data_IF_180188976489
#
_entry.id   IF_180188976489
#
_cell.length_a   1.000
_cell.length_b   1.000
_cell.length_c   1.000
_cell.angle_alpha   90.00
_cell.angle_beta   90.00
_cell.angle_gamma   90.00
#
_symmetry.space_group_name_H-M   'P 1'
#
loop_
_entity.id
_entity.type
_entity.pdbx_description
1 polymer ?
#
# COMPACT_ATOMS: atom_id res chain seq x y z
N UNK A 1 -6.52 1.88 27.52
CA UNK A 1 -8.11 1.65 26.19
C UNK A 1 -7.54 2.89 25.37
N UNK A 2 -6.66 2.92 24.33
CA UNK A 2 -6.87 3.95 23.24
C UNK A 2 -8.53 3.86 23.23
N UNK A 3 -9.06 5.40 22.97
CA UNK A 3 -10.54 5.13 22.30
C UNK A 3 -10.61 5.41 20.68
N UNK A 4 -11.07 4.51 19.96
CA UNK A 4 -10.84 4.37 18.74
C UNK A 4 -11.61 5.21 17.72
N UNK A 5 -10.54 6.10 16.86
CA UNK A 5 -10.63 7.02 16.23
C UNK A 5 -11.78 6.91 15.04
N UNK A 6 -12.99 7.24 14.98
CA UNK A 6 -14.16 7.56 13.95
C UNK A 6 -13.60 9.14 12.85
N UNK A 7 -13.58 8.51 11.68
CA UNK A 7 -13.49 9.36 10.72
C UNK A 7 -14.70 9.89 10.29
N UNK A 8 -14.65 11.20 10.34
CA UNK A 8 -15.68 11.82 10.46
C UNK A 8 -16.41 12.29 8.74
N UNK A 9 -17.32 12.38 8.26
CA UNK A 9 -18.00 11.80 7.06
C UNK A 9 -17.46 13.54 5.91
N UNK A 10 -17.06 14.67 6.74
CA UNK A 10 -16.05 15.67 6.38
C UNK A 10 -15.14 15.84 7.37
N UNK A 11 -14.07 15.22 7.66
CA UNK A 11 -12.86 15.55 8.25
C UNK A 11 -12.36 17.18 8.02
N UNK A 12 -11.81 17.66 8.58
CA UNK A 12 -11.14 19.45 8.76
C UNK A 12 -10.15 18.77 7.84
N UNK A 13 -10.43 19.72 6.47
CA UNK A 13 -9.30 19.83 5.54
C UNK A 13 -8.24 21.33 5.85
N UNK A 14 -6.89 20.89 5.79
CA UNK A 14 -5.81 21.76 6.67
C UNK A 14 -4.47 21.16 5.40
N UNK A 15 -4.71 21.32 3.71
CA UNK A 15 -4.00 21.30 2.73
C UNK A 15 -3.01 21.43 2.98
N UNK A 16 -1.71 20.88 2.73
CA UNK A 16 -0.88 21.01 2.28
C UNK A 16 -0.16 21.29 0.92
N UNK A 17 0.99 21.96 0.85
CA UNK A 17 2.28 22.02 -0.21
C UNK A 17 2.55 20.53 -0.89
N UNK A 18 2.08 20.08 -2.24
CA UNK A 18 2.44 18.82 -2.55
C UNK A 18 3.05 19.51 -4.02
N UNK A 19 3.89 18.47 -4.25
CA UNK A 19 5.28 18.68 -5.83
C UNK A 19 5.30 17.12 -5.86
N UNK A 20 5.11 17.15 -7.24
CA UNK A 20 5.57 16.00 -8.22
C UNK A 20 6.82 15.73 -7.97
N UNK A 21 7.39 14.61 -7.78
CA UNK A 21 8.84 14.13 -7.42
C UNK A 21 9.36 13.39 -8.74
N UNK A 22 8.12 12.43 -9.12
CA UNK A 22 8.79 11.73 -10.68
C UNK A 22 7.74 11.09 -11.18
N UNK A 23 7.62 10.98 -12.49
CA UNK A 23 6.80 9.85 -12.93
C UNK A 23 7.24 9.42 -14.03
N UNK A 24 6.19 8.54 -14.81
CA UNK A 24 6.52 7.26 -15.58
C UNK A 24 7.01 6.47 -14.83
N UNK A 25 6.78 5.85 -13.33
CA UNK A 25 6.90 4.63 -12.96
C UNK A 25 6.16 3.93 -13.31
N UNK A 26 6.55 2.34 -13.29
CA UNK A 26 5.65 1.25 -13.59
C UNK A 26 5.21 0.64 -12.27
N UNK A 27 3.68 1.08 -12.09
CA UNK A 27 3.00 0.95 -10.62
C UNK A 27 3.91 0.71 -9.66
N UNK A 28 4.12 2.46 -9.10
CA UNK A 28 5.15 2.13 -7.68
C UNK A 28 4.07 2.10 -6.65
N UNK A 29 4.85 0.69 -6.19
CA UNK A 29 4.22 0.56 -4.19
C UNK A 29 4.84 0.84 -3.64
N UNK A 30 5.99 -0.08 -2.93
CA UNK A 30 6.84 0.47 -1.59
C UNK A 30 7.56 1.66 -1.81
N UNK A 31 8.00 2.42 -1.14
CA UNK A 31 9.09 3.81 -1.21
C UNK A 31 9.78 3.62 0.14
N UNK A 32 11.04 3.55 0.23
CA UNK A 32 12.19 3.18 0.98
C UNK A 32 12.64 4.81 1.23
N UNK A 33 13.37 5.29 2.24
CA UNK A 33 14.05 6.86 2.32
C UNK A 33 15.30 5.79 2.65
N UNK A 34 16.57 6.19 1.95
CA UNK A 34 17.62 5.64 2.59
C UNK A 34 18.61 6.74 3.45
N UNK A 35 19.48 6.42 4.09
CA UNK A 35 20.20 7.42 4.87
C UNK A 35 21.01 8.55 4.04
N UNK A 36 21.43 8.20 2.71
CA UNK A 36 22.14 9.26 1.69
C UNK A 36 21.10 10.39 1.13
N UNK A 37 19.80 9.56 1.32
CA UNK A 37 18.58 10.39 0.94
C UNK A 37 18.32 9.64 -0.36
N UNK A 38 18.58 8.81 -0.50
CA UNK A 38 18.05 8.44 -1.70
C UNK A 38 16.53 7.41 -1.71
N UNK A 39 15.44 7.57 -2.78
CA UNK A 39 14.81 6.83 -2.31
C UNK A 39 15.07 5.12 -3.39
N UNK A 40 14.73 4.14 -2.32
CA UNK A 40 14.62 2.78 -3.63
C UNK A 40 12.56 2.91 -3.37
N UNK A 41 12.75 2.34 -4.46
CA UNK A 41 10.93 1.89 -5.11
C UNK A 41 11.00 0.55 -5.20
N UNK A 42 10.05 0.07 -4.72
CA UNK A 42 9.25 -1.64 -5.85
C UNK A 42 8.05 -0.63 -6.26
N UNK A 43 8.47 -1.39 -7.96
CA UNK A 43 7.32 -0.85 -8.68
C UNK A 43 6.45 -2.42 -9.56
N UNK A 44 5.69 -2.34 -9.00
CA UNK A 44 5.01 -3.92 -9.35
C UNK A 44 5.33 -4.36 -11.21
N UNK A 45 5.27 -3.49 -12.17
CA UNK A 45 5.22 -3.60 -13.47
C UNK A 45 4.39 -2.98 -14.31
N UNK A 46 4.32 -3.14 -15.42
CA UNK A 46 3.80 -2.51 -16.39
C UNK A 46 1.85 -3.03 -16.49
N UNK A 47 1.72 -4.53 -15.96
CA UNK A 47 0.55 -4.82 -16.41
C UNK A 47 0.08 -5.67 -17.62
N UNK A 48 1.31 -5.20 -18.65
CA UNK A 48 0.54 -5.81 -19.72
C UNK A 48 0.97 -7.43 -20.37
N UNK A 49 0.27 -8.06 -20.67
CA UNK A 49 0.70 -9.20 -20.80
C UNK A 49 1.42 -9.39 -21.84
N UNK A 50 2.30 -8.64 -22.89
CA UNK A 50 3.42 -8.70 -23.25
C UNK A 50 4.27 -8.74 -22.44
N UNK A 51 4.76 -8.15 -21.48
CA UNK A 51 5.71 -7.86 -20.50
C UNK A 51 5.18 -8.57 -19.40
N UNK A 52 5.48 -9.76 -18.69
CA UNK A 52 4.45 -10.18 -17.74
C UNK A 52 6.08 -10.34 -16.96
N UNK A 53 7.54 -9.91 -17.11
CA UNK A 53 8.43 -9.46 -16.49
C UNK A 53 8.98 -7.73 -16.43
N UNK A 54 7.99 -6.87 -16.36
CA UNK A 54 8.20 -5.48 -16.06
C UNK A 54 8.23 -4.96 -14.77
N UNK A 55 8.32 -5.87 -13.76
CA UNK A 55 8.76 -5.55 -12.37
C UNK A 55 10.29 -4.79 -12.48
N UNK A 56 10.16 -3.90 -11.44
CA UNK A 56 11.50 -3.58 -11.54
C UNK A 56 11.75 -2.84 -9.58
N UNK A 57 13.02 -2.80 -9.57
CA UNK A 57 13.49 -2.06 -8.07
C UNK A 57 14.68 -1.04 -8.73
N UNK A 58 13.71 0.35 -8.54
CA UNK A 58 14.62 1.74 -9.01
C UNK A 58 14.99 2.58 -7.80
N UNK A 59 15.67 3.40 -8.35
CA UNK A 59 16.54 4.44 -7.41
C UNK A 59 16.23 5.73 -7.87
N UNK A 60 15.59 6.57 -7.07
CA UNK A 60 15.70 8.05 -6.90
C UNK A 60 17.02 8.44 -6.25
N UNK A 61 18.14 9.25 -6.89
CA UNK A 61 19.10 10.51 -6.01
C UNK A 61 18.73 11.34 -6.07
N UNK A 62 19.25 12.38 -4.69
CA UNK A 62 18.59 13.86 -4.37
C UNK A 62 19.63 14.13 -5.44
N UNK A 63 18.68 15.42 -6.51
CA UNK A 63 19.49 16.53 -7.02
C UNK A 63 20.07 17.05 -6.55
N UNK A 64 21.56 17.56 -6.50
CA UNK A 64 22.50 17.99 -5.82
C UNK A 64 22.50 19.62 -5.99
N UNK A 65 21.98 19.84 -7.00
CA UNK A 65 21.62 20.96 -8.21
C UNK A 65 20.42 21.73 -7.28
N UNK A 66 19.33 21.07 -6.97
CA UNK A 66 17.62 21.36 -6.75
C UNK A 66 17.38 20.72 -5.56
N UNK A 67 17.64 21.30 -4.05
CA UNK A 67 16.80 21.29 -3.19
C UNK A 67 15.39 20.64 -3.34
N UNK A 68 15.43 19.35 -2.52
CA UNK A 68 13.90 18.69 -2.87
C UNK A 68 13.68 18.07 -3.64
N UNK A 69 13.97 18.00 -4.94
CA UNK A 69 14.21 17.67 -6.21
C UNK A 69 14.97 16.02 -6.26
N UNK A 70 14.53 15.52 -7.59
CA UNK A 70 15.28 14.16 -7.36
C UNK A 70 15.81 13.67 -8.88
N UNK A 71 16.76 13.38 -9.26
CA UNK A 71 17.71 12.58 -10.36
C UNK A 71 16.17 12.07 -11.07
N UNK A 72 16.22 11.77 -12.69
CA UNK A 72 15.60 10.59 -13.17
C UNK A 72 15.92 9.35 -12.78
N UNK A 73 14.59 8.22 -12.52
CA UNK A 73 15.10 7.09 -11.79
C UNK A 73 15.92 5.83 -12.38
N UNK A 74 17.48 5.59 -11.72
CA UNK A 74 17.63 4.49 -12.03
C UNK A 74 17.52 3.34 -11.64
N UNK A 75 17.09 2.24 -12.45
CA UNK A 75 16.69 0.69 -13.00
C UNK A 75 17.90 -0.19 -11.78
N UNK A 76 17.93 -0.28 -10.68
CA UNK A 76 18.84 -1.40 -9.75
C UNK A 76 18.68 -2.68 -10.18
N UNK A 77 17.23 -3.23 -10.34
CA UNK A 77 16.99 -4.30 -10.82
C UNK A 77 15.58 -4.78 -11.51
N UNK A 78 15.81 -5.43 -12.64
CA UNK A 78 14.32 -5.88 -13.09
C UNK A 78 14.25 -7.40 -14.00
N UNK A 79 13.23 -7.65 -14.56
CA UNK A 79 12.91 -8.81 -14.45
C UNK A 79 11.93 -9.52 -13.30
N UNK A 80 11.09 -8.47 -12.53
CA UNK A 80 10.20 -9.36 -11.58
C UNK A 80 8.80 -9.55 -12.34
N UNK A 81 7.91 -10.78 -12.00
CA UNK A 81 7.08 -10.69 -12.40
C UNK A 81 6.09 -10.42 -12.10
N UNK A 82 5.24 -9.80 -13.02
CA UNK A 82 3.97 -8.84 -12.75
C UNK A 82 2.82 -9.42 -13.75
N UNK A 83 1.70 -9.57 -12.33
CA UNK A 83 0.50 -9.99 -12.74
C UNK A 83 -0.77 -9.46 -13.18
N UNK A 84 -1.45 -9.09 -14.08
CA UNK A 84 -2.70 -8.62 -14.21
C UNK A 84 -4.02 -9.31 -13.97
N UNK A 85 -4.28 -8.75 -12.45
CA UNK A 85 -5.53 -9.83 -12.46
C UNK A 85 -7.00 -9.75 -12.74
N UNK A 86 -6.96 -8.45 -13.69
CA UNK A 86 -8.10 -7.92 -14.27
C UNK A 86 -9.02 -8.98 -15.22
N UNK A 87 -8.11 -10.18 -15.79
CA UNK A 87 -9.47 -11.09 -16.04
C UNK A 87 -9.86 -12.33 -15.35
N UNK A 88 -9.44 -11.91 -14.40
CA UNK A 88 -10.26 -12.55 -12.61
C UNK A 88 -11.58 -11.89 -12.21
N UNK A 89 -11.31 -10.93 -12.01
CA UNK A 89 -11.32 -9.41 -11.07
C UNK A 89 -12.13 -8.82 -11.34
N UNK A 90 -12.43 -8.19 -13.08
CA UNK A 90 -12.77 -6.75 -13.43
C UNK A 90 -12.40 -6.50 -13.53
N UNK A 91 -10.96 -5.91 -12.63
CA UNK A 91 -10.54 -5.02 -12.24
C UNK A 91 -9.05 -4.69 -12.98
N UNK A 92 -8.28 -3.71 -13.10
CA UNK A 92 -7.11 -3.56 -12.75
C UNK A 92 -6.22 -3.45 -11.79
N UNK A 93 -5.72 -4.62 -11.36
CA UNK A 93 -5.06 -5.32 -10.23
C UNK A 93 -3.98 -5.67 -10.55
N UNK A 94 -2.43 -5.15 -10.87
CA UNK A 94 -1.23 -5.28 -11.01
C UNK A 94 -0.58 -5.67 -9.55
N UNK A 95 -0.26 -6.84 -9.52
CA UNK A 95 0.19 -7.70 -8.41
C UNK A 95 2.17 -7.70 -9.02
N UNK A 96 2.72 -7.82 -8.25
CA UNK A 96 4.22 -8.21 -8.35
C UNK A 96 5.07 -7.72 -7.10
N UNK A 97 5.83 -6.67 -7.62
CA UNK A 97 6.46 -6.36 -6.22
C UNK A 97 5.58 -5.35 -6.06
N UNK A 98 5.26 -5.23 -4.40
CA UNK A 98 4.31 -4.78 -3.66
C UNK A 98 5.12 -3.78 -2.24
N UNK A 99 5.96 -4.16 -1.55
CA UNK A 99 6.78 -3.28 -0.68
C UNK A 99 7.83 -3.34 -0.88
N UNK A 100 8.97 -2.41 0.05
CA UNK A 100 10.17 -2.10 -0.09
C UNK A 100 10.16 -1.53 1.39
N UNK A 101 10.81 -2.60 2.90
CA UNK A 101 11.27 -1.78 4.21
C UNK A 101 12.70 -1.83 4.34
N UNK A 102 13.31 -1.11 5.46
CA UNK A 102 14.92 -1.28 5.29
C UNK A 102 14.60 -1.36 7.01
N UNK A 103 16.33 -2.22 7.85
CA UNK A 103 15.75 -2.93 8.97
C UNK A 103 17.06 -3.78 9.30
N UNK A 104 17.87 -3.53 10.50
CA UNK A 104 18.79 -4.31 10.54
C UNK A 104 19.75 -4.15 9.88
N UNK A 105 20.01 -2.82 9.16
CA UNK A 105 20.95 -2.84 8.08
C UNK A 105 20.46 -3.43 7.04
N UNK A 106 19.65 -3.77 6.87
CA UNK A 106 19.51 -4.74 5.32
C UNK A 106 17.81 -3.95 4.50
N UNK A 107 17.95 -3.77 3.46
CA UNK A 107 16.74 -3.56 2.83
C UNK A 107 15.89 -4.83 2.30
N UNK A 108 14.79 -4.66 2.76
CA UNK A 108 14.09 -6.32 1.64
C UNK A 108 13.06 -5.68 0.88
N UNK A 109 12.65 -6.38 -0.26
CA UNK A 109 11.35 -5.91 -1.21
C UNK A 109 10.45 -7.21 -0.74
N UNK A 110 9.47 -6.99 -0.52
CA UNK A 110 8.29 -8.19 -1.11
C UNK A 110 7.52 -8.36 -2.80
N UNK A 111 7.35 -9.85 -3.19
CA UNK A 111 7.14 -9.55 -3.83
C UNK A 111 5.85 -11.14 -4.44
N UNK A 112 4.68 -10.87 -4.23
CA UNK A 112 3.80 -11.48 -4.67
C UNK A 112 3.74 -12.21 -6.08
N UNK A 113 3.93 -13.40 -5.85
CA UNK A 113 4.09 -14.30 -7.30
C UNK A 113 3.39 -15.73 -7.04
N UNK A 114 2.31 -15.59 -7.43
CA UNK A 114 1.19 -17.13 -7.44
C UNK A 114 1.55 -18.11 -7.89
N UNK A 115 2.71 -18.18 -9.31
CA UNK A 115 3.17 -18.98 -10.21
C UNK A 115 4.77 -19.55 -9.58
N UNK A 116 5.45 -18.80 -9.23
CA UNK A 116 6.92 -19.37 -8.50
C UNK A 116 6.87 -19.50 -7.24
N UNK A 117 5.90 -18.80 -6.66
CA UNK A 117 5.98 -18.60 -5.10
C UNK A 117 6.27 -17.10 -4.63
N UNK A 118 5.98 -16.83 -3.46
CA UNK A 118 5.79 -15.31 -3.08
C UNK A 118 7.19 -15.09 -2.27
N UNK A 119 8.18 -14.19 -1.68
CA UNK A 119 9.37 -13.97 -1.24
C UNK A 119 9.54 -12.62 -0.86
N UNK A 120 10.61 -12.73 -0.12
CA UNK A 120 11.81 -11.30 0.18
C UNK A 120 12.34 -11.51 -0.64
N UNK A 121 13.21 -10.25 -0.82
CA UNK A 121 13.95 -10.23 -1.58
C UNK A 121 15.43 -9.36 -1.38
N UNK A 122 16.49 -9.55 -0.79
CA UNK A 122 17.46 -8.69 -0.18
C UNK A 122 18.17 -8.20 -1.30
N UNK A 123 17.96 -6.59 -0.85
CA UNK A 123 18.39 -5.70 -1.93
C UNK A 123 20.20 -5.24 -1.62
N UNK A 124 20.88 -5.91 -0.82
CA UNK A 124 21.94 -5.45 -0.63
C UNK A 124 22.95 -6.74 -1.48
N UNK A 125 22.23 -7.79 -2.32
CA UNK A 125 22.92 -8.63 -3.81
C UNK A 125 21.80 -8.17 -5.31
N UNK A 126 23.29 -8.01 -6.09
CA UNK A 126 23.19 -7.55 -7.46
C UNK A 126 23.44 -8.65 -8.59
N UNK A 127 22.22 -9.44 -8.51
CA UNK A 127 20.68 -9.37 -8.53
C UNK A 127 20.49 -9.39 -7.12
N UNK A 128 18.97 -8.84 -6.53
CA UNK A 128 18.44 -9.08 -5.43
C UNK A 128 18.13 -10.57 -4.93
N UNK A 129 18.49 -11.22 -4.32
CA UNK A 129 18.37 -12.90 -3.61
C UNK A 129 16.89 -12.89 -3.11
N UNK A 130 16.40 -13.99 -3.15
CA UNK A 130 15.18 -14.38 -2.22
C UNK A 130 16.32 -14.56 -1.04
N UNK A 131 15.55 -14.11 0.47
CA UNK A 131 15.85 -14.77 1.60
C UNK A 131 14.62 -15.21 2.35
N UNK A 132 14.10 -15.47 1.92
CA UNK A 132 12.53 -15.50 2.64
C UNK A 132 11.28 -16.47 1.51
N UNK A 133 11.09 -17.09 1.92
CA UNK A 133 9.90 -17.48 0.69
C UNK A 133 8.50 -17.98 1.40
N UNK A 134 7.40 -17.59 0.95
CA UNK A 134 5.61 -17.43 1.47
C UNK A 134 4.96 -18.05 0.14
N UNK A 135 3.96 -18.65 0.93
CA UNK A 135 2.89 -18.63 -0.48
C UNK A 135 1.59 -17.65 -0.23
N UNK A 136 1.26 -17.51 -1.50
CA UNK A 136 0.07 -16.88 -1.85
C UNK A 136 0.72 -15.15 -1.90
N UNK A 137 -0.37 -14.25 -1.41
CA UNK A 137 -0.41 -12.58 -1.81
C UNK A 137 0.73 -12.45 -0.38
N UNK A 138 1.97 -11.65 -0.70
CA UNK A 138 2.58 -10.82 0.18
C UNK A 138 2.65 -9.64 -0.03
N UNK A 139 1.71 -8.60 0.67
CA UNK A 139 1.75 -7.61 0.13
C UNK A 139 2.40 -6.77 0.98
N UNK A 140 2.79 -6.07 1.86
CA UNK A 140 4.01 -4.84 3.06
C UNK A 140 4.38 -5.87 3.93
N UNK A 141 5.99 -5.71 4.04
CA UNK A 141 6.61 -5.54 5.21
C UNK A 141 7.39 -4.30 6.00
N UNK A 142 7.37 -4.72 7.40
CA UNK A 142 8.24 -3.94 8.40
C UNK A 142 9.14 -4.86 8.77
N UNK A 143 10.39 -4.13 9.62
CA UNK A 143 11.04 -5.14 10.57
C UNK A 143 10.86 -4.41 12.08
N UNK A 144 10.41 -5.62 12.86
CA UNK A 144 10.01 -5.22 14.41
C UNK A 144 11.57 -5.47 15.37
N UNK A 145 12.07 -4.28 15.75
CA UNK A 145 12.97 -3.93 16.34
C UNK A 145 13.33 -4.88 17.36
N UNK A 146 12.43 -4.91 18.56
CA UNK A 146 12.69 -5.71 19.86
C UNK A 146 12.43 -6.77 19.53
N UNK A 147 11.75 -7.68 18.47
CA UNK A 147 11.82 -8.82 18.18
C UNK A 147 13.04 -9.34 17.17
N UNK A 148 13.60 -8.35 16.82
CA UNK A 148 14.69 -8.50 15.63
C UNK A 148 14.14 -9.26 14.48
N UNK A 149 12.94 -9.22 14.06
CA UNK A 149 12.89 -10.21 12.78
C UNK A 149 11.34 -9.76 12.09
N UNK A 150 11.72 -9.83 10.48
CA UNK A 150 10.68 -9.30 9.67
C UNK A 150 9.72 -9.95 9.55
N UNK A 151 8.31 -9.13 9.62
CA UNK A 151 6.76 -9.14 9.91
C UNK A 151 5.93 -9.11 7.99
N UNK A 152 5.26 -9.09 7.96
CA UNK A 152 4.36 -9.19 6.68
C UNK A 152 3.24 -9.51 6.99
N UNK A 153 2.23 -9.05 6.63
CA UNK A 153 0.68 -9.01 6.45
C UNK A 153 0.43 -9.90 4.33
N UNK A 154 -0.46 -10.72 4.98
CA UNK A 154 -0.95 -11.69 3.94
C UNK A 154 -2.46 -11.49 3.35
N UNK A 155 -3.00 -10.93 2.36
CA UNK A 155 -4.13 -10.32 2.23
C UNK A 155 -5.05 -11.15 1.80
N UNK A 156 -4.24 -12.42 1.20
CA UNK A 156 -5.41 -13.57 0.74
C UNK A 156 -5.68 -14.66 1.92
N UNK A 157 -5.10 -14.28 3.30
CA UNK A 157 -5.16 -15.13 4.28
C UNK A 157 -5.62 -14.64 5.36
N UNK A 158 -5.61 -13.30 5.28
CA UNK A 158 -6.02 -12.07 6.16
C UNK A 158 -5.61 -12.46 7.44
N UNK A 159 -3.55 -12.15 7.26
CA UNK A 159 -2.75 -12.69 8.17
C UNK A 159 -1.59 -11.86 8.60
N UNK A 160 -1.16 -11.72 9.92
CA UNK A 160 0.10 -10.60 10.31
C UNK A 160 1.08 -11.93 10.17
N UNK A 161 1.90 -12.10 9.84
CA UNK A 161 3.22 -13.33 9.55
C UNK A 161 4.85 -12.89 10.07
N UNK A 162 5.21 -13.99 10.77
CA UNK A 162 6.61 -13.83 11.26
C UNK A 162 7.71 -14.69 10.44
N UNK A 163 8.79 -14.08 9.35
CA UNK A 163 9.50 -15.01 8.90
C UNK A 163 10.83 -15.16 9.88
N UNK A 164 10.65 -17.00 10.04
CA UNK A 164 11.33 -17.08 11.11
C UNK A 164 13.25 -17.84 10.60
N UNK A 165 12.68 -18.67 9.35
CA UNK A 165 13.85 -18.74 8.30
C UNK A 165 13.72 -18.61 6.88
N UNK A 166 14.54 -19.34 6.42
CA UNK A 166 14.44 -18.99 4.74
C UNK A 166 12.79 -19.78 4.02
N UNK A 167 12.23 -20.90 5.01
CA UNK A 167 11.11 -21.47 4.31
C UNK A 167 10.20 -21.54 5.65
N UNK A 168 10.16 -20.94 6.58
CA UNK A 168 9.22 -20.58 7.82
C UNK A 168 8.80 -19.34 7.66
N UNK A 169 7.56 -19.26 7.69
CA UNK A 169 6.63 -18.25 8.65
C UNK A 169 5.76 -18.67 9.54
N UNK A 170 5.88 -17.93 10.27
CA UNK A 170 5.07 -18.26 11.82
C UNK A 170 3.52 -17.28 11.65
N UNK A 171 2.32 -17.83 11.86
CA UNK A 171 1.42 -16.90 11.75
C UNK A 171 1.51 -16.41 13.13
N UNK A 172 1.36 -15.21 13.05
CA UNK A 172 1.65 -14.04 14.71
C UNK A 172 -0.51 -13.55 15.07
N UNK A 173 -1.37 -13.54 13.74
CA UNK A 173 -2.37 -13.25 14.26
C UNK A 173 -3.05 -13.74 13.41
N UNK A 174 -4.36 -14.36 13.38
CA UNK A 174 -5.41 -13.88 12.19
C UNK A 174 -6.19 -13.02 12.48
N UNK A 175 -6.59 -12.21 11.29
CA UNK A 175 -6.87 -10.89 11.37
C UNK A 175 -8.49 -10.94 10.90
N UNK A 176 -9.25 -10.33 11.93
CA UNK A 176 -10.98 -10.63 12.33
C UNK A 176 -11.19 -10.00 10.82
N UNK A 177 -12.52 -10.30 10.30
CA UNK A 177 -13.20 -9.98 9.13
C UNK A 177 -13.71 -8.49 9.99
N UNK A 178 -14.13 -7.42 8.84
CA UNK A 178 -14.90 -6.28 9.15
C UNK A 178 -16.44 -6.39 9.42
N UNK A 179 -16.66 -5.32 9.96
CA UNK A 179 -18.26 -5.37 10.65
C UNK A 179 -19.06 -5.92 9.86
N UNK A 180 -19.06 -5.50 8.58
CA UNK A 180 -20.49 -5.99 7.98
C UNK A 180 -19.94 -7.78 7.09
N UNK A 181 -19.03 -8.16 7.86
CA UNK A 181 -18.54 -9.54 7.45
C UNK A 181 -17.64 -9.55 6.19
N UNK A 182 -17.09 -8.30 5.58
CA UNK A 182 -16.13 -8.05 4.32
C UNK A 182 -14.89 -8.73 4.92
N UNK A 183 -14.11 -9.95 4.18
CA UNK A 183 -12.67 -9.83 4.14
C UNK A 183 -11.64 -8.63 4.61
N UNK A 184 -10.80 -8.98 5.28
CA UNK A 184 -10.09 -7.48 6.21
C UNK A 184 -8.91 -7.21 5.12
N UNK A 185 -8.36 -8.46 4.28
CA UNK A 185 -7.69 -7.37 3.22
C UNK A 185 -6.24 -6.43 3.85
N UNK A 186 -5.34 -6.88 4.72
CA UNK A 186 -4.46 -6.17 5.21
C UNK A 186 -3.80 -5.63 4.01
N UNK A 187 -3.30 -4.63 3.78
CA UNK A 187 -2.40 -4.05 2.96
C UNK A 187 -0.90 -3.17 3.47
N UNK A 188 -1.33 -2.74 4.31
CA UNK A 188 -0.22 -1.66 4.87
C UNK A 188 0.01 -2.28 6.76
N UNK A 189 1.46 -2.27 6.88
CA UNK A 189 2.04 -2.67 8.08
C UNK A 189 3.18 -1.85 8.44
N UNK A 190 2.53 -0.70 9.81
CA UNK A 190 4.28 -0.17 10.04
C UNK A 190 4.29 -0.56 11.98
N UNK A 191 5.47 -0.75 12.08
CA UNK A 191 6.01 -0.62 13.69
C UNK A 191 5.19 0.42 14.77
N UNK A 192 5.35 -0.08 15.60
CA UNK A 192 4.86 0.96 16.74
C UNK A 192 5.86 1.02 17.97
N UNK A 193 7.09 1.83 18.17
CA UNK A 193 7.82 1.45 19.15
C UNK A 193 7.54 1.48 20.31
N UNK A 194 6.62 2.64 20.53
CA UNK A 194 6.20 2.77 22.42
C UNK A 194 5.42 1.57 22.67
N UNK A 195 4.87 0.90 21.90
CA UNK A 195 3.59 0.15 22.45
C UNK A 195 3.96 -1.22 22.21
N UNK A 196 5.07 -1.79 21.03
CA UNK A 196 5.62 -2.60 20.55
C UNK A 196 4.79 -3.51 20.28
N UNK A 197 4.04 -2.86 19.06
CA UNK A 197 2.86 -3.73 18.06
C UNK A 197 3.33 -3.04 16.54
N UNK A 198 2.24 -3.61 16.05
CA UNK A 198 2.25 -2.81 14.69
C UNK A 198 0.70 -2.60 14.43
N UNK A 199 1.18 -1.13 13.55
CA UNK A 199 -0.19 -1.04 13.34
C UNK A 199 -0.41 -1.61 11.64
N UNK A 200 -1.88 -1.85 11.04
CA UNK A 200 -2.12 -2.34 9.61
C UNK A 200 -3.49 -1.72 9.66
N UNK A 201 -3.33 -1.17 8.48
CA UNK A 201 -4.47 -1.11 7.32
C UNK A 201 -5.20 -2.55 7.12
N UNK A 202 -6.60 -2.07 7.26
CA UNK A 202 -7.78 -3.25 6.87
C UNK A 202 -8.33 -2.72 5.56
N UNK A 203 -8.15 -3.08 4.22
CA UNK A 203 -8.49 -2.23 3.28
C UNK A 203 -10.19 -2.80 2.71
N UNK A 204 -10.57 -3.86 2.93
CA UNK A 204 -12.25 -4.38 2.87
C UNK A 204 -11.87 -5.16 1.47
N UNK A 205 -12.49 -6.36 1.84
CA UNK A 205 -12.41 -6.99 0.60
C UNK A 205 -13.79 -8.06 0.42
N UNK A 206 -14.30 -9.23 0.02
CA UNK A 206 -15.15 -9.82 -0.50
C UNK A 206 -15.92 -10.11 0.50
N UNK A 207 -17.17 -9.84 0.25
CA UNK A 207 -18.46 -10.15 1.27
C UNK A 207 -18.17 -11.63 1.34
N UNK A 208 -18.34 -12.11 2.81
CA UNK A 208 -18.07 -13.50 2.62
C UNK A 208 -20.05 -13.46 2.63
N UNK A 209 -20.07 -15.18 2.33
CA UNK A 209 -20.89 -15.82 1.37
C UNK A 209 -22.09 -15.10 0.56
N UNK A 210 -21.17 -14.78 -0.33
CA UNK A 210 -21.87 -13.96 -1.97
C UNK A 210 -21.32 -15.27 -2.61
N UNK A 211 -22.28 -15.68 -2.72
CA UNK A 211 -22.42 -17.16 -3.50
C UNK A 211 -22.05 -16.73 -5.00
N UNK A 212 -22.40 -15.67 -5.53
CA UNK A 212 -21.77 -15.38 -6.47
C UNK A 212 -20.45 -14.47 -6.93
N UNK A 213 -19.78 -14.59 -5.78
CA UNK A 213 -18.29 -13.88 -6.13
C UNK A 213 -18.30 -12.66 -7.16
N UNK A 214 -18.84 -12.23 -7.25
CA UNK A 214 -19.51 -11.26 -8.68
C UNK A 214 -18.43 -9.61 -8.87
N UNK A 215 -18.29 -9.84 -7.66
CA UNK A 215 -17.24 -8.19 -7.09
C UNK A 215 -16.87 -8.28 -5.85
N UNK A 216 -16.20 -7.74 -5.58
CA UNK A 216 -15.41 -7.26 -4.06
C UNK A 216 -16.74 -6.03 -4.14
N UNK A 217 -17.07 -6.47 -3.05
CA UNK A 217 -18.31 -5.56 -2.51
C UNK A 217 -17.53 -4.49 -1.53
N UNK A 218 -16.84 -3.42 -1.73
CA UNK A 218 -16.43 -3.00 -1.16
C UNK A 218 -17.37 -1.89 -0.51
N UNK A 219 -17.59 -2.01 0.62
CA UNK A 219 -18.73 -1.57 1.91
C UNK A 219 -18.17 0.31 1.54
N UNK A 220 -18.78 1.19 2.11
CA UNK A 220 -18.54 2.28 2.13
C UNK A 220 -17.93 2.60 3.42
N UNK A 221 -16.62 2.64 3.68
CA UNK A 221 -15.88 3.33 4.61
C UNK A 221 -15.94 2.14 5.88
N UNK A 222 -16.31 0.79 5.26
CA UNK A 222 -15.77 -0.22 6.13
C UNK A 222 -14.25 -0.60 6.65
N UNK A 223 -13.38 0.46 5.82
CA UNK A 223 -12.09 0.32 6.32
C UNK A 223 -11.50 0.64 7.49
N UNK A 224 -10.21 0.44 7.83
CA UNK A 224 -9.99 -0.11 9.41
C UNK A 224 -8.29 0.35 9.37
N UNK A 225 -7.80 0.73 10.83
CA UNK A 225 -6.57 0.86 11.42
C UNK A 225 -6.26 0.09 12.42
N UNK A 226 -5.92 -1.15 12.26
CA UNK A 226 -5.88 -1.49 13.64
C UNK A 226 -4.31 -1.91 14.32
N UNK A 227 -4.23 -2.03 15.79
CA UNK A 227 -2.85 -2.48 16.64
C UNK A 227 -2.71 -3.95 16.59
N UNK A 228 -1.87 -4.70 16.21
CA UNK A 228 -1.33 -5.98 16.41
C UNK A 228 -0.48 -5.96 17.66
N UNK A 229 -0.15 -6.86 18.53
CA UNK A 229 0.97 -6.98 19.35
C UNK A 229 0.94 -8.21 19.16
N UNK A 230 2.70 -8.52 18.27
CA UNK A 230 3.07 -9.86 17.95
C UNK A 230 3.47 -10.96 18.69
N UNK A 231 3.28 -10.43 20.06
CA UNK A 231 3.83 -11.54 21.88
C UNK A 231 3.01 -12.39 21.68
N UNK A 232 1.35 -11.51 21.87
CA UNK A 232 0.42 -12.69 21.97
C UNK A 232 -1.21 -12.32 21.37
N UNK A 233 -0.99 -11.90 19.81
CA UNK A 233 -1.70 -12.39 19.30
C UNK A 233 -2.84 -11.23 19.63
N UNK A 234 -3.16 -10.16 20.37
CA UNK A 234 -4.12 -9.12 20.72
C UNK A 234 -4.10 -8.15 19.48
N UNK A 235 -5.51 -8.06 19.16
CA UNK A 235 -5.83 -7.01 18.41
C UNK A 235 -6.68 -5.87 18.69
N UNK A 236 -6.94 -4.55 18.71
CA UNK A 236 -7.35 -3.15 19.00
C UNK A 236 -7.83 -2.53 17.88
N UNK A 237 -8.64 -1.99 17.43
CA UNK A 237 -9.29 -0.88 16.42
C UNK A 237 -8.84 0.43 16.72
N UNK A 238 -8.02 1.22 16.28
CA UNK A 238 -7.45 2.18 16.53
C UNK A 238 -8.30 3.42 15.53
N UNK A 239 -8.11 3.23 14.40
CA UNK A 239 -9.07 4.20 13.32
C UNK A 239 -10.24 3.27 12.50
N UNK A 240 -11.38 3.54 12.29
CA UNK A 240 -12.31 2.94 11.97
C UNK A 240 -13.24 4.10 10.78
N UNK A 241 -13.52 3.66 9.75
CA UNK A 241 -14.53 4.47 8.83
C UNK A 241 -13.75 4.69 7.63
N UNK A 242 -12.58 4.14 7.55
CA UNK A 242 -11.78 4.75 6.13
C UNK A 242 -12.58 4.04 4.62
N UNK A 243 -12.17 5.13 4.09
CA UNK A 243 -12.39 4.45 2.49
C UNK A 243 -11.17 4.09 2.10
N UNK A 244 -11.33 2.85 2.32
CA UNK A 244 -10.26 2.02 1.33
C UNK A 244 -8.65 1.92 1.89
N UNK A 245 -8.49 2.01 3.00
CA UNK A 245 -6.98 2.51 3.50
C UNK A 245 -5.80 1.87 2.90
N UNK A 246 -4.36 2.07 2.04
CA UNK A 246 -3.36 1.87 1.82
C UNK A 246 -2.68 1.91 2.41
N UNK A 247 -1.60 2.92 2.48
CA UNK A 247 -0.64 3.23 3.15
C UNK A 247 -0.60 3.77 4.83
N UNK A 248 0.47 3.52 5.31
CA UNK A 248 0.21 3.83 7.20
C UNK A 248 2.04 4.51 7.06
N UNK A 249 2.16 5.54 7.86
CA UNK A 249 3.21 5.68 8.36
C UNK A 249 2.54 5.95 9.69
N UNK A 250 3.99 6.44 10.83
CA UNK A 250 4.32 7.22 12.39
C UNK A 250 4.90 8.08 11.94
N UNK A 251 3.82 9.72 12.06
CA UNK A 251 4.57 11.00 12.17
C UNK A 251 5.62 11.33 13.86
N UNK A 252 6.64 11.95 13.84
CA UNK A 252 7.51 11.96 14.60
C UNK A 252 6.93 11.69 15.91
N UNK A 253 5.56 12.30 16.12
CA UNK A 253 5.21 12.44 17.55
C UNK A 253 4.13 11.59 17.92
N UNK A 254 4.39 10.51 16.98
CA UNK A 254 3.68 9.57 17.17
C UNK A 254 2.21 9.24 16.51
N UNK A 255 1.86 10.03 15.73
CA UNK A 255 0.60 10.69 15.08
C UNK A 255 0.80 9.23 13.63
N UNK A 256 -0.54 8.96 13.69
CA UNK A 256 -0.63 7.87 12.47
C UNK A 256 -1.05 8.86 11.30
N UNK A 257 -0.23 8.37 10.15
CA UNK A 257 -0.58 8.86 8.72
C UNK A 257 -1.15 8.13 7.69
N UNK A 258 -2.41 8.29 7.53
CA UNK A 258 -3.32 7.06 6.69
C UNK A 258 -3.17 7.81 5.26
N UNK A 259 -2.92 7.19 3.98
CA UNK A 259 -3.86 6.96 2.49
C UNK A 259 -5.15 6.30 2.98
N UNK A 260 -5.67 6.84 1.93
CA UNK A 260 -7.40 6.99 1.26
C UNK A 260 -7.10 6.18 -0.02
N UNK A 261 -7.98 5.04 -0.59
CA UNK A 261 -7.18 5.25 -1.98
C UNK A 261 -8.48 5.83 -3.10
N UNK A 262 -9.70 6.32 -2.60
CA UNK A 262 -10.30 7.18 -3.31
C UNK A 262 -11.28 7.49 -1.96
N UNK A 263 -12.42 8.51 -2.70
CA UNK A 263 -13.34 8.99 -1.60
C UNK A 263 -14.94 8.43 -1.78
N UNK A 264 -14.62 7.60 -2.67
CA UNK A 264 -16.34 7.63 -3.27
C UNK A 264 -15.60 5.83 -4.11
N UNK A 265 -16.51 4.38 -3.69
CA UNK A 265 -16.31 3.51 -5.08
C UNK A 265 -17.23 3.69 -6.21
N UNK A 266 -17.39 3.50 -7.33
CA UNK A 266 -18.79 3.18 -8.06
C UNK A 266 -19.49 1.79 -7.77
N UNK A 267 -20.18 1.65 -7.83
CA UNK A 267 -21.04 0.18 -7.89
C UNK A 267 -20.06 -0.56 -8.57
N UNK A 268 -20.48 -2.10 -7.75
CA UNK A 268 -19.26 -3.36 -8.27
C UNK A 268 -19.69 -3.30 -9.67
N UNK A 269 -19.52 -3.69 -10.55
CA UNK A 269 -19.19 -4.33 -11.86
C UNK A 269 -20.38 -5.15 -11.98
N UNK A 270 -21.42 -5.46 -12.61
CA UNK A 270 -22.56 -6.22 -12.38
C UNK A 270 -22.13 -7.61 -13.33
N UNK A 271 -22.06 -8.64 -13.02
CA UNK A 271 -21.68 -10.38 -13.70
C UNK A 271 -21.73 -10.00 -15.62
N UNK A 272 -23.14 -9.17 -15.82
CA UNK A 272 -23.27 -8.72 -17.57
C UNK A 272 -23.04 -7.30 -18.00
N UNK A 273 -21.82 -6.98 -17.39
CA UNK A 273 -21.61 -5.74 -17.61
C UNK A 273 -20.57 -6.01 -18.86
N UNK A 274 -20.65 -5.74 -20.22
CA UNK A 274 -20.17 -5.77 -21.07
C UNK A 274 -18.53 -4.44 -21.91
N UNK A 275 -18.91 -3.66 -20.96
CA UNK A 275 -18.01 -2.66 -21.10
C UNK A 275 -16.67 -2.89 -20.97
N UNK A 276 -15.81 -2.36 -21.14
CA UNK A 276 -13.93 -2.30 -20.36
C UNK A 276 -14.09 -2.07 -18.85
N UNK A 277 -12.89 -2.99 -18.03
CA UNK A 277 -12.84 -3.06 -16.47
C UNK A 277 -12.91 -1.85 -16.27
N UNK A 278 -13.61 -0.95 -15.27
CA UNK A 278 -13.41 0.51 -14.98
C UNK A 278 -11.76 0.28 -14.18
N UNK A 279 -10.95 1.09 -13.28
CA UNK A 279 -10.22 0.67 -12.64
C UNK A 279 -10.89 0.72 -10.96
N UNK A 280 -11.11 -0.65 -11.04
CA UNK A 280 -11.24 -1.20 -9.96
C UNK A 280 -12.98 -0.65 -9.50
N UNK A 281 -13.22 0.12 -9.53
CA UNK A 281 -14.59 0.97 -9.84
C UNK A 281 -13.90 2.30 -8.83
N UNK A 282 -12.63 2.63 -8.60
CA UNK A 282 -12.48 3.77 -7.82
C UNK A 282 -12.61 4.99 -8.55
N UNK A 283 -12.66 6.02 -7.89
CA UNK A 283 -12.71 7.36 -8.45
C UNK A 283 -11.68 7.78 -8.18
N UNK A 284 -11.19 8.52 -9.64
CA UNK A 284 -9.82 8.75 -9.80
C UNK A 284 -9.60 10.17 -8.88
N UNK A 285 -8.55 10.49 -8.97
CA UNK A 285 -8.11 11.93 -8.23
C UNK A 285 -8.94 12.47 -7.08
N UNK A 286 -9.50 10.88 -5.97
CA UNK A 286 -9.90 11.20 -5.48
C UNK A 286 -9.45 10.82 -4.22
N UNK A 287 -8.09 10.43 -3.99
CA UNK A 287 -7.35 9.49 -2.89
C UNK A 287 -7.01 10.82 -2.29
N UNK A 288 -6.77 10.47 -0.84
CA UNK A 288 -6.45 11.69 0.26
C UNK A 288 -5.46 10.84 0.90
N UNK A 289 -4.68 12.08 2.05
CA UNK A 289 -3.73 12.09 2.94
C UNK A 289 -4.54 12.54 4.06
N UNK A 290 -5.02 11.53 5.30
CA UNK A 290 -5.33 11.87 6.78
C UNK A 290 -3.94 12.04 7.91
N UNK A 291 -4.25 12.70 8.72
CA UNK A 291 -3.42 12.52 10.02
C UNK A 291 -4.28 12.79 10.69
N UNK A 292 -4.37 11.11 11.65
CA UNK A 292 -4.95 10.93 12.48
C UNK A 292 -4.36 11.15 13.79
N UNK A 293 -4.68 12.04 14.95
CA UNK A 293 -3.91 12.65 15.96
C UNK A 293 -4.23 11.38 16.82
N UNK A 294 -3.45 10.65 17.35
CA UNK A 294 -4.17 9.42 18.46
C UNK A 294 -3.89 9.78 19.88
N UNK A 295 -3.81 10.81 20.52
CA UNK A 295 -4.06 11.11 21.37
C UNK A 295 -5.47 12.43 21.84
N UNK A 296 -5.41 13.18 20.71
CA UNK A 296 -6.74 14.24 21.11
C UNK A 296 -7.71 13.52 19.98
N UNK A 297 -7.86 12.61 18.93
CA UNK A 297 -8.28 11.47 18.39
C UNK A 297 -9.00 12.67 16.83
N UNK A 298 -8.13 14.27 16.91
CA UNK A 298 -8.63 14.81 15.89
C UNK A 298 -8.02 14.27 14.16
N UNK A 299 -9.01 14.09 13.64
CA UNK A 299 -8.66 13.82 12.00
C UNK A 299 -8.51 15.14 11.29
N UNK A 300 -7.49 15.36 10.65
CA UNK A 300 -6.91 16.32 9.49
C UNK A 300 -6.67 15.52 8.26
N UNK A 301 -7.16 16.27 6.80
CA UNK A 301 -6.98 15.63 5.66
C UNK A 301 -5.69 16.94 5.12
N UNK A 302 -4.45 15.91 4.84
CA UNK A 302 -3.46 16.62 4.36
C UNK A 302 -3.44 17.11 3.03
N UNK A 303 -3.71 16.11 1.96
CA UNK A 303 -3.83 15.74 1.00
C UNK A 303 -5.01 15.35 0.29
N UNK A 304 -5.54 15.68 -0.82
CA UNK A 304 -6.46 15.59 -1.49
C UNK A 304 -6.27 15.59 -3.19
N UNK A 305 -7.37 14.72 -3.31
CA UNK A 305 -6.57 14.88 -5.21
C UNK A 305 -5.91 13.48 -5.36
N UNK A 306 -5.12 12.44 -4.55
CA UNK A 306 -4.21 11.48 -5.25
C UNK A 306 -5.14 10.80 -6.28
N UNK A 307 -3.93 10.42 -7.09
CA UNK A 307 -4.63 9.19 -8.20
C UNK A 307 -4.16 8.16 -7.27
N UNK A 308 -5.24 7.44 -6.95
CA UNK A 308 -5.09 5.73 -6.59
C UNK A 308 -3.62 5.29 -5.91
N UNK A 309 -3.86 6.61 -4.89
CA UNK A 309 -2.40 6.20 -3.93
C UNK A 309 -2.43 4.81 -3.42
N UNK A 310 -1.12 4.43 -3.30
CA UNK A 310 -0.55 3.09 -2.82
C UNK A 310 0.30 2.79 -1.39
N UNK A 311 1.10 3.80 -1.59
CA UNK A 311 1.83 3.34 -0.43
C UNK A 311 2.66 4.98 0.01
N UNK A 312 3.08 5.09 1.56
CA UNK A 312 3.45 6.33 1.40
C UNK A 312 4.60 6.22 2.25
N UNK A 313 5.98 7.22 2.64
CA UNK A 313 7.36 7.37 3.05
C UNK A 313 7.40 8.46 4.11
N UNK A 314 7.49 8.51 5.44
CA UNK A 314 7.82 9.41 6.12
C UNK A 314 9.09 9.58 5.32
N UNK A 315 9.24 11.82 5.03
CA UNK A 315 10.62 12.42 4.89
C UNK A 315 10.51 13.27 5.77
N UNK A 316 11.99 14.03 5.97
CA UNK A 316 12.11 14.66 6.64
C UNK A 316 11.04 15.94 7.26
N UNK A 317 10.35 16.94 6.19
CA UNK A 317 9.62 17.80 6.06
C UNK A 317 8.32 17.03 5.29
N UNK A 318 8.05 15.83 5.24
CA UNK A 318 6.87 15.96 4.78
C UNK A 318 7.05 14.43 4.41
N UNK A 319 5.81 13.71 3.65
CA UNK A 319 5.58 12.31 2.99
C UNK A 319 5.64 12.09 1.50
N UNK A 320 6.24 11.20 1.14
CA UNK A 320 6.17 10.72 -0.27
C UNK A 320 5.51 9.46 -0.29
N UNK A 321 4.27 9.83 -1.42
CA UNK A 321 3.26 9.05 -1.87
C UNK A 321 3.53 8.85 -2.85
N UNK A 322 3.10 7.16 -3.31
CA UNK A 322 3.25 6.68 -4.37
C UNK A 322 1.73 6.32 -4.95
N UNK A 323 1.47 7.06 -6.23
CA UNK A 323 0.65 7.12 -7.13
C UNK A 323 0.17 6.39 -8.34
N UNK A 324 -1.23 6.43 -8.56
CA UNK A 324 -1.00 5.11 -10.18
C UNK A 324 -1.15 3.88 -10.48
N UNK A 325 -1.78 3.60 -9.46
CA UNK A 325 -2.36 2.08 -9.24
C UNK A 325 -2.98 1.56 -10.02
N UNK A 326 -2.89 0.66 -11.39
CA UNK A 326 -3.65 0.12 -12.41
C UNK A 326 -3.13 -0.59 -13.45
N UNK A 327 -3.40 -0.67 -14.79
CA UNK A 327 -2.83 -0.97 -16.14
C UNK A 327 -2.43 0.40 -16.45
N UNK A 328 -1.05 0.49 -16.87
CA UNK A 328 -0.58 1.68 -17.18
C UNK A 328 -0.78 2.08 -18.70
N UNK A 329 -1.18 3.84 -18.76
CA UNK A 329 -1.75 3.60 -20.06
C UNK A 329 -3.16 4.12 -20.43
N UNK A 330 -4.12 3.15 -19.99
CA UNK A 330 -5.60 3.29 -19.90
C UNK A 330 -6.02 4.76 -19.52
N UNK A 331 -6.96 4.76 -20.29
CA UNK A 331 -7.69 6.16 -20.34
C UNK A 331 -8.88 5.87 -19.47
N UNK A 332 -8.73 6.63 -18.23
CA UNK A 332 -9.96 6.67 -17.49
C UNK A 332 -10.51 7.91 -17.39
N UNK A 333 -11.86 8.17 -17.03
CA UNK A 333 -12.52 9.20 -16.36
C UNK A 333 -12.15 9.12 -15.03
N UNK A 334 -11.96 10.76 -14.81
CA UNK A 334 -12.02 11.64 -13.18
C UNK A 334 -13.18 11.49 -12.76
N UNK A 335 -13.53 12.11 -11.68
CA UNK A 335 -15.07 12.24 -11.04
C UNK A 335 -15.60 13.45 -12.00
N UNK A 336 -14.75 14.53 -12.37
CA UNK A 336 -15.15 15.39 -13.39
C UNK A 336 -15.40 14.75 -14.87
N UNK A 337 -14.96 13.52 -14.94
CA UNK A 337 -15.32 13.12 -16.69
C UNK A 337 -14.26 13.33 -17.49
N UNK A 338 -13.18 13.97 -17.06
CA UNK A 338 -12.32 14.56 -18.09
C UNK A 338 -11.49 12.83 -18.14
N UNK A 339 -10.97 12.25 -19.46
CA UNK A 339 -10.42 11.17 -19.68
C UNK A 339 -8.77 11.27 -19.07
N UNK A 340 -8.34 10.46 -18.61
CA UNK A 340 -6.51 11.08 -18.06
C UNK A 340 -6.33 9.43 -18.39
N UNK A 341 -4.79 9.33 -18.84
CA UNK A 341 -4.12 8.43 -18.83
C UNK A 341 -3.74 7.62 -17.41
N UNK A 342 -3.39 6.73 -17.16
CA UNK A 342 -3.10 6.12 -16.11
C UNK A 342 -1.66 6.35 -15.75
N UNK A 343 -0.89 6.67 -14.99
CA UNK A 343 0.51 6.88 -14.95
C UNK A 343 0.84 6.59 -13.47
N UNK A 344 2.20 5.92 -13.32
CA UNK A 344 2.92 5.68 -12.37
C UNK A 344 3.56 7.08 -11.62
N UNK A 345 3.42 7.72 -10.73
CA UNK A 345 3.82 8.77 -9.33
C UNK A 345 4.32 8.62 -8.55
N UNK A 346 5.53 9.46 -8.12
CA UNK A 346 5.58 9.83 -6.85
C UNK A 346 5.24 11.09 -6.37
N UNK A 347 4.70 11.28 -5.69
CA UNK A 347 4.18 12.83 -5.06
C UNK A 347 4.89 13.07 -3.15
N UNK A 348 5.70 13.97 -3.27
CA UNK A 348 5.76 14.83 -1.92
C UNK A 348 5.00 15.79 -1.34
N UNK A 349 4.42 15.55 -0.18
CA UNK A 349 3.25 16.30 0.72
C UNK A 349 3.90 16.62 1.96
N UNK A 350 4.23 17.77 2.15
CA UNK A 350 4.34 18.81 3.42
C UNK A 350 3.31 18.22 5.03
N UNK A 351 4.46 18.31 5.59
CA UNK A 351 3.64 18.02 7.25
C UNK A 351 3.80 19.43 7.77
#
# INVERSE_FOLDING_TARGET
MSATIHIPTHPRATLRPSTLIAEGLLNPRGICLQADGSLLLAEAGSGLPEQPFSGRISRLRPDPTSPGAYLPGETLAQGFRTMNMQARMLRDEIMGLSDIACGDGRCLASQTDYVEGSRLLDLQFNPPEPVFHSRGNLNALCFHSSRRSWLAVKPDSNQLVEFVDDQQERVLAQLPELEQGQEAVPVTLVYEPDTDAVLISLFSGELHGDPLRKGIDFADRAGQVIRVWPADGRIEVVVQGLQLPTGLALDRSGNLLVLELCDSVQQPLTPDWQGEARHGGFTRFSGRLLHCNLQTEQVTVLAQGLDTPSNLCLVRDGVLVSEGMGLLGRALPTAGGEVVPLAGRVRWVGL
#
